data_IF_944544200578
#
_entry.id   IF_944544200578
#
_cell.length_a   1.000
_cell.length_b   1.000
_cell.length_c   1.000
_cell.angle_alpha   90.00
_cell.angle_beta   90.00
_cell.angle_gamma   90.00
#
_symmetry.space_group_name_H-M   'P 1'
#
loop_
_entity.id
_entity.type
_entity.pdbx_description
1 polymer ?
#
# COMPACT_ATOMS: atom_id res chain seq x y z
N UNK A 1 3.57 64.98 -52.84
CA UNK A 1 4.14 65.74 -51.94
C UNK A 1 4.13 65.30 -50.48
N UNK A 2 4.85 65.20 -49.63
CA UNK A 2 5.44 64.79 -48.47
C UNK A 2 4.82 63.66 -47.30
N UNK A 3 5.47 63.20 -46.23
CA UNK A 3 5.20 62.41 -45.40
C UNK A 3 4.35 62.92 -44.01
N UNK A 4 3.67 61.79 -42.92
CA UNK A 4 3.54 61.92 -41.62
C UNK A 4 3.65 60.38 -41.25
N UNK A 5 4.16 61.12 -40.17
CA UNK A 5 4.95 59.55 -39.49
C UNK A 5 4.07 58.79 -37.77
N UNK A 6 4.04 57.98 -37.95
CA UNK A 6 3.75 57.43 -35.80
C UNK A 6 3.12 56.63 -35.40
N UNK A 7 3.56 55.05 -35.34
CA UNK A 7 3.82 54.72 -34.55
C UNK A 7 2.50 54.38 -33.28
N UNK A 8 1.82 52.33 -33.52
CA UNK A 8 1.67 51.89 -32.04
C UNK A 8 1.27 50.54 -32.85
N UNK A 9 1.38 49.22 -31.68
CA UNK A 9 2.09 47.98 -31.72
C UNK A 9 1.81 46.90 -31.96
N UNK A 10 2.74 45.41 -32.66
CA UNK A 10 2.22 44.36 -32.33
C UNK A 10 3.76 43.81 -32.43
N UNK A 11 3.43 43.07 -30.84
CA UNK A 11 4.63 42.45 -30.43
C UNK A 11 5.35 41.61 -31.76
N UNK A 12 6.60 40.68 -31.19
CA UNK A 12 7.58 40.04 -32.55
C UNK A 12 6.86 38.60 -32.10
N UNK A 13 7.09 37.73 -33.08
CA UNK A 13 7.60 36.37 -33.07
C UNK A 13 8.68 35.95 -32.96
N UNK A 14 8.83 35.40 -31.97
CA UNK A 14 10.33 34.83 -31.61
C UNK A 14 10.12 33.67 -30.76
N UNK A 15 11.13 32.56 -31.61
CA UNK A 15 11.55 31.06 -30.85
C UNK A 15 12.11 31.18 -29.67
N UNK A 16 12.02 29.58 -29.12
CA UNK A 16 12.88 29.48 -28.15
C UNK A 16 12.87 27.78 -28.45
N UNK A 17 13.62 27.11 -28.47
CA UNK A 17 14.50 26.11 -28.05
C UNK A 17 15.20 26.13 -26.48
N UNK A 18 14.49 25.19 -26.00
CA UNK A 18 15.61 24.88 -24.65
C UNK A 18 16.18 23.64 -24.37
N UNK A 19 17.18 24.44 -24.48
CA UNK A 19 18.35 23.02 -23.76
C UNK A 19 18.43 23.08 -22.26
N UNK A 20 17.99 22.47 -21.16
CA UNK A 20 18.35 22.63 -19.98
C UNK A 20 19.53 21.66 -19.18
N UNK A 21 21.19 21.79 -19.28
CA UNK A 21 21.71 22.64 -18.34
C UNK A 21 21.96 21.39 -16.95
N UNK A 22 23.17 20.55 -17.16
CA UNK A 22 23.72 20.13 -16.11
C UNK A 22 24.56 20.92 -14.90
N UNK A 23 24.01 21.28 -14.03
CA UNK A 23 24.35 21.99 -12.86
C UNK A 23 25.11 21.31 -11.87
N UNK A 24 26.20 20.95 -11.41
CA UNK A 24 26.97 20.63 -10.26
C UNK A 24 27.23 21.79 -9.30
N UNK A 25 27.66 21.83 -8.36
CA UNK A 25 28.76 22.26 -7.08
C UNK A 25 28.07 22.10 -5.97
N UNK A 26 28.98 21.81 -5.04
CA UNK A 26 29.56 22.60 -3.56
C UNK A 26 28.62 21.94 -2.68
N UNK A 27 28.96 21.24 -1.33
CA UNK A 27 30.02 20.99 -0.45
C UNK A 27 30.06 22.23 0.41
N UNK A 28 30.10 21.92 1.37
CA UNK A 28 30.45 22.84 2.55
C UNK A 28 30.76 21.90 4.05
N UNK A 29 31.65 22.21 4.35
CA UNK A 29 31.80 21.39 5.62
C UNK A 29 32.09 22.76 6.67
N UNK A 30 30.57 21.32 8.47
CA UNK A 30 30.78 21.73 9.23
C UNK A 30 30.63 20.40 10.25
N UNK A 31 31.68 20.40 11.19
CA UNK A 31 31.67 20.10 12.38
C UNK A 31 30.78 20.68 13.33
N UNK A 32 30.75 20.66 14.32
CA UNK A 32 30.78 19.44 15.34
C UNK A 32 29.80 18.84 16.03
N UNK A 33 29.32 17.31 16.41
CA UNK A 33 28.95 17.15 17.65
C UNK A 33 29.44 15.31 18.24
N UNK A 34 30.07 15.90 19.49
CA UNK A 34 30.55 14.59 20.08
C UNK A 34 29.27 14.02 20.81
N UNK A 35 28.51 13.31 20.36
CA UNK A 35 27.81 12.39 20.92
C UNK A 35 28.50 11.03 21.61
N UNK A 36 28.04 11.19 22.66
CA UNK A 36 28.31 10.40 24.15
C UNK A 36 27.65 9.12 23.98
N UNK A 37 28.88 8.13 23.26
CA UNK A 37 27.95 6.84 23.43
C UNK A 37 28.36 6.14 24.46
N UNK A 38 26.81 6.04 25.04
CA UNK A 38 26.60 5.93 26.42
C UNK A 38 26.47 3.98 25.56
N UNK A 39 27.48 3.21 26.05
CA UNK A 39 27.85 1.81 25.74
C UNK A 39 27.40 1.03 27.17
N UNK A 40 25.93 0.89 27.03
CA UNK A 40 25.12 0.11 27.69
C UNK A 40 26.08 -1.30 28.00
N UNK A 41 26.88 -1.35 28.85
CA UNK A 41 27.33 -2.89 29.17
C UNK A 41 26.16 -3.82 28.99
N UNK A 42 25.89 -4.87 28.17
CA UNK A 42 25.01 -5.98 28.79
C UNK A 42 26.27 -6.44 29.26
N UNK A 43 26.08 -6.79 30.50
CA UNK A 43 26.54 -7.93 31.73
C UNK A 43 25.87 -9.15 31.28
N UNK A 44 26.41 -10.03 30.40
CA UNK A 44 26.00 -11.43 30.45
C UNK A 44 26.56 -11.92 31.67
N UNK A 45 25.47 -12.49 32.39
CA UNK A 45 26.07 -13.22 33.78
C UNK A 45 25.98 -14.61 33.49
N UNK A 46 27.33 -15.54 33.23
CA UNK A 46 27.22 -16.77 33.32
C UNK A 46 27.42 -17.00 34.68
N UNK A 47 26.41 -17.27 35.89
CA UNK A 47 25.89 -18.26 36.73
C UNK A 47 26.20 -19.60 36.52
N UNK A 48 27.02 -20.47 35.85
CA UNK A 48 27.40 -21.63 36.17
C UNK A 48 27.35 -22.32 37.55
N UNK A 49 26.67 -22.62 38.37
CA UNK A 49 26.58 -24.38 39.21
C UNK A 49 25.65 -24.58 39.67
N UNK A 50 24.61 -25.76 39.60
CA UNK A 50 24.40 -26.61 40.62
C UNK A 50 23.26 -26.40 40.97
N UNK A 51 21.51 -26.83 40.85
CA UNK A 51 21.62 -28.15 40.63
C UNK A 51 20.13 -28.22 40.30
N UNK A 52 19.51 -28.50 39.07
CA UNK A 52 18.69 -29.23 38.86
C UNK A 52 18.25 -29.48 37.47
N UNK A 53 18.51 -30.75 37.21
CA UNK A 53 18.26 -31.46 35.90
C UNK A 53 17.63 -31.17 34.79
N UNK A 54 17.67 -31.27 33.61
CA UNK A 54 17.00 -31.50 32.60
C UNK A 54 17.33 -30.91 30.75
N UNK A 55 17.34 -31.18 29.73
CA UNK A 55 18.18 -31.02 28.58
C UNK A 55 17.93 -30.19 27.56
N UNK A 56 18.68 -29.37 26.92
CA UNK A 56 17.94 -28.86 24.98
C UNK A 56 17.76 -30.10 24.93
N UNK A 57 17.67 -31.09 25.14
CA UNK A 57 17.59 -32.09 24.10
C UNK A 57 16.24 -32.91 23.94
N UNK A 58 15.61 -31.90 25.00
CA UNK A 58 13.61 -32.30 25.11
C UNK A 58 13.20 -31.50 23.35
N UNK A 59 13.56 -29.88 23.12
CA UNK A 59 12.84 -29.96 21.57
C UNK A 59 13.54 -30.25 20.36
N UNK A 60 15.00 -30.78 20.43
CA UNK A 60 15.54 -31.51 19.41
C UNK A 60 15.50 -32.89 19.33
N UNK A 61 14.93 -33.38 20.47
CA UNK A 61 13.90 -34.57 20.11
C UNK A 61 12.49 -34.93 19.94
N UNK A 62 12.04 -33.68 20.42
CA UNK A 62 10.82 -33.75 19.78
C UNK A 62 10.87 -33.20 18.00
N UNK A 63 11.74 -32.39 17.96
CA UNK A 63 11.70 -32.02 16.76
C UNK A 63 12.69 -33.11 15.54
N UNK A 64 13.27 -33.78 15.96
CA UNK A 64 13.77 -35.46 15.59
C UNK A 64 12.92 -36.29 15.93
N UNK A 65 11.86 -36.51 16.55
CA UNK A 65 10.95 -37.57 16.44
C UNK A 65 9.57 -37.14 15.48
N UNK A 66 9.56 -35.69 14.93
CA UNK A 66 8.69 -35.62 14.30
C UNK A 66 9.11 -35.88 12.82
N UNK A 67 10.72 -35.25 12.70
CA UNK A 67 11.30 -35.39 11.22
C UNK A 67 11.45 -37.17 11.34
N UNK A 68 11.80 -37.82 12.35
CA UNK A 68 12.08 -39.15 12.10
C UNK A 68 11.00 -40.16 11.11
N UNK A 69 9.43 -39.87 11.57
CA UNK A 69 8.28 -40.56 11.38
C UNK A 69 8.32 -40.12 9.78
N UNK A 70 8.35 -41.31 9.31
CA UNK A 70 8.35 -41.22 7.54
C UNK A 70 7.08 -40.18 6.86
N UNK A 71 6.02 -40.34 7.74
CA UNK A 71 4.96 -39.97 7.06
C UNK A 71 4.43 -38.53 7.45
N UNK A 72 5.12 -37.90 8.48
CA UNK A 72 4.81 -37.02 9.08
C UNK A 72 6.17 -35.70 7.94
N UNK A 73 6.79 -36.83 7.67
CA UNK A 73 8.21 -35.96 6.31
C UNK A 73 7.68 -35.22 4.91
N UNK A 74 6.69 -36.87 4.27
CA UNK A 74 5.68 -35.81 3.23
C UNK A 74 4.70 -34.95 3.58
N UNK A 75 4.55 -34.85 4.96
CA UNK A 75 3.17 -33.74 5.62
C UNK A 75 4.19 -32.23 5.46
N UNK A 76 5.27 -32.61 6.08
CA UNK A 76 6.57 -30.79 6.24
C UNK A 76 6.95 -30.60 4.89
N UNK A 77 7.06 -31.45 4.00
CA UNK A 77 7.49 -31.43 2.69
C UNK A 77 6.37 -30.32 1.80
N UNK A 78 4.94 -31.12 2.09
CA UNK A 78 4.17 -30.67 1.68
C UNK A 78 3.70 -29.33 1.83
N UNK A 79 3.75 -29.07 3.91
CA UNK A 79 3.82 -27.90 4.23
C UNK A 79 4.73 -26.72 3.62
N UNK A 80 5.77 -27.45 3.67
CA UNK A 80 7.33 -26.57 2.75
C UNK A 80 7.17 -25.89 1.62
N UNK A 81 6.62 -26.61 0.65
CA UNK A 81 5.44 -26.03 -0.70
C UNK A 81 5.04 -25.77 -0.87
N UNK A 82 3.95 -25.99 0.26
CA UNK A 82 2.03 -24.92 0.03
C UNK A 82 3.10 -23.64 0.99
N UNK A 83 3.81 -23.66 1.89
CA UNK A 83 4.57 -22.51 2.11
C UNK A 83 4.90 -21.47 1.01
N UNK A 84 5.99 -22.39 0.14
CA UNK A 84 6.67 -21.65 -1.04
C UNK A 84 5.95 -21.03 -1.71
N UNK A 85 4.99 -21.69 -2.38
CA UNK A 85 3.46 -21.56 -3.16
C UNK A 85 2.41 -20.38 -2.65
N UNK A 86 2.43 -20.40 -1.20
CA UNK A 86 1.84 -19.56 -0.65
C UNK A 86 2.56 -18.11 -0.53
N UNK A 87 3.92 -17.77 -0.25
CA UNK A 87 4.73 -16.47 -0.61
C UNK A 87 5.12 -16.43 -1.87
N UNK A 88 5.30 -17.19 -3.14
CA UNK A 88 5.22 -17.05 -4.48
C UNK A 88 4.01 -16.14 -4.93
N UNK A 89 2.60 -16.63 -4.76
CA UNK A 89 1.76 -16.17 -5.26
C UNK A 89 0.95 -14.61 -4.16
N UNK A 90 1.29 -14.61 -2.95
CA UNK A 90 1.35 -13.66 -2.45
C UNK A 90 1.84 -12.33 -2.93
N UNK A 91 3.71 -12.83 -3.37
CA UNK A 91 4.50 -12.27 -3.73
C UNK A 91 3.88 -11.81 -5.29
N UNK A 92 3.33 -12.60 -5.80
CA UNK A 92 3.15 -12.03 -7.31
C UNK A 92 1.27 -11.25 -7.01
N UNK A 93 0.96 -11.87 -6.27
CA UNK A 93 -0.53 -11.35 -6.29
C UNK A 93 -0.32 -10.02 -5.78
N UNK A 94 0.38 -9.24 -4.47
CA UNK A 94 0.57 -7.85 -4.00
C UNK A 94 0.36 -7.47 -5.10
N UNK A 95 1.74 -7.10 -6.29
CA UNK A 95 1.93 -6.61 -6.90
C UNK A 95 1.44 -6.16 -8.27
N UNK A 96 0.58 -7.62 -7.90
CA UNK A 96 -0.58 -7.50 -8.97
C UNK A 96 -1.78 -6.36 -8.28
N UNK A 97 -2.53 -6.67 -7.34
CA UNK A 97 -3.40 -5.85 -6.51
C UNK A 97 -2.84 -4.12 -6.82
N UNK A 98 -1.55 -3.85 -6.25
CA UNK A 98 -1.00 -2.31 -6.30
C UNK A 98 -0.71 -1.78 -7.79
N UNK A 99 -0.66 -2.59 -8.17
CA UNK A 99 -0.56 -2.30 -10.28
C UNK A 99 -1.58 -2.52 -10.80
N UNK A 100 -3.35 -3.28 -10.20
CA UNK A 100 -4.26 -3.82 -11.29
C UNK A 100 -4.82 -2.48 -10.94
N UNK A 101 -5.11 -2.29 -13.13
CA UNK A 101 -6.11 -1.11 -13.06
C UNK A 101 -7.28 -2.52 -13.24
N UNK A 102 -7.29 -3.80 -12.33
CA UNK A 102 -8.70 -3.64 -12.58
C UNK A 102 -9.33 -3.89 -11.39
N UNK A 103 -8.88 -3.53 -10.24
CA UNK A 103 -9.55 -2.91 -8.77
C UNK A 103 -10.43 -1.83 -9.64
N UNK A 104 -9.53 -0.54 -9.84
CA UNK A 104 -10.65 0.28 -10.99
C UNK A 104 -11.89 -0.38 -11.58
N UNK A 105 -11.45 -1.19 -12.28
CA UNK A 105 -12.00 -1.71 -13.48
C UNK A 105 -13.36 -2.32 -12.83
N UNK A 106 -13.13 -3.06 -11.86
CA UNK A 106 -14.00 -3.94 -11.36
C UNK A 106 -15.10 -2.66 -10.78
N UNK A 107 -14.65 -1.91 -9.76
CA UNK A 107 -15.49 -0.72 -9.36
C UNK A 107 -16.43 -0.12 -10.11
N UNK A 108 -15.52 0.20 -11.47
CA UNK A 108 -16.27 0.99 -12.87
C UNK A 108 -17.49 -0.54 -12.88
N UNK A 109 -17.22 -1.66 -13.48
CA UNK A 109 -18.57 -2.21 -13.91
C UNK A 109 -19.53 -2.30 -12.56
N UNK A 110 -18.79 -2.33 -11.34
CA UNK A 110 -20.20 -2.64 -10.23
C UNK A 110 -20.91 -1.38 -10.05
N UNK A 111 -20.28 0.07 -10.70
CA UNK A 111 -20.72 0.99 -10.38
C UNK A 111 -21.69 1.41 -11.31
N UNK A 112 -21.41 1.15 -12.75
CA UNK A 112 -22.29 1.05 -13.98
C UNK A 112 -23.94 -0.20 -13.78
N UNK A 113 -23.47 -1.22 -12.87
CA UNK A 113 -24.17 -2.08 -12.87
C UNK A 113 -25.45 -2.21 -11.70
N UNK A 114 -24.76 -1.12 -10.84
CA UNK A 114 -25.31 -0.65 -9.42
C UNK A 114 -26.17 0.56 -9.95
N UNK A 115 -25.82 1.79 -10.72
CA UNK A 115 -26.27 2.45 -11.56
C UNK A 115 -27.27 2.23 -12.29
N UNK A 116 -27.94 1.10 -12.87
CA UNK A 116 -28.32 0.88 -13.91
C UNK A 116 -29.00 0.37 -12.95
N UNK A 117 -29.12 -0.87 -12.29
CA UNK A 117 -30.04 -1.43 -11.49
C UNK A 117 -30.90 -0.63 -10.23
N UNK A 118 -30.09 0.96 -9.90
CA UNK A 118 -30.86 1.95 -9.17
C UNK A 118 -31.99 2.40 -10.11
N UNK A 119 -31.70 2.86 -11.22
CA UNK A 119 -32.26 3.81 -12.28
C UNK A 119 -33.36 2.73 -12.55
N UNK A 120 -33.42 1.68 -12.78
CA UNK A 120 -34.41 0.79 -13.00
C UNK A 120 -35.26 0.59 -12.23
N UNK A 121 -35.09 0.51 -10.78
CA UNK A 121 -35.54 -0.48 -9.37
C UNK A 121 -36.15 1.28 -9.07
N UNK A 122 -35.96 2.43 -8.82
CA UNK A 122 -36.38 3.76 -8.09
C UNK A 122 -36.90 4.59 -9.05
N UNK A 123 -35.96 4.86 -10.24
CA UNK A 123 -36.51 6.13 -11.00
C UNK A 123 -37.75 5.77 -12.21
N UNK A 124 -38.08 4.20 -12.89
CA UNK A 124 -38.46 4.05 -13.58
C UNK A 124 -39.81 4.67 -13.60
N UNK A 125 -40.19 3.92 -12.05
CA UNK A 125 -41.24 3.57 -11.87
C UNK A 125 -42.07 4.93 -11.12
N UNK A 126 -43.06 5.57 -11.39
CA UNK A 126 -43.71 6.67 -9.85
C UNK A 126 -43.35 6.19 -8.35
N UNK A 127 -44.12 4.94 -8.24
CA UNK A 127 -44.25 4.64 -6.80
C UNK A 127 -43.05 4.46 -5.96
N UNK A 128 -42.16 3.86 -7.07
CA UNK A 128 -40.69 3.69 -6.71
C UNK A 128 -39.58 4.78 -6.62
N UNK A 129 -40.19 6.16 -6.67
CA UNK A 129 -39.73 7.59 -6.68
C UNK A 129 -40.00 7.85 -5.43
N UNK A 130 -41.36 7.68 -5.00
CA UNK A 130 -42.00 8.26 -3.90
C UNK A 130 -41.31 7.53 -2.91
N UNK A 131 -41.45 6.49 -2.86
CA UNK A 131 -40.20 5.18 -1.58
C UNK A 131 -39.01 5.89 -1.59
N UNK A 132 -37.84 6.26 -2.54
CA UNK A 132 -36.63 6.63 -2.48
C UNK A 132 -36.56 7.87 -1.43
N UNK A 133 -37.61 8.72 -2.14
CA UNK A 133 -37.83 10.41 -1.46
C UNK A 133 -38.33 10.33 0.23
N UNK A 134 -39.24 9.30 0.30
CA UNK A 134 -39.11 9.30 1.99
C UNK A 134 -38.22 8.24 2.93
N UNK A 135 -37.67 7.82 1.92
CA UNK A 135 -36.33 7.06 2.69
C UNK A 135 -35.44 8.29 2.68
N UNK A 136 -34.68 8.81 1.64
CA UNK A 136 -33.52 9.95 1.62
C UNK A 136 -34.29 11.13 2.68
N UNK A 137 -35.38 11.55 3.12
CA UNK A 137 -35.95 12.53 4.26
C UNK A 137 -35.80 12.16 5.49
N UNK A 138 -36.18 10.56 6.13
CA UNK A 138 -36.14 9.64 6.92
C UNK A 138 -35.11 9.89 7.46
N UNK A 139 -33.27 9.29 6.37
CA UNK A 139 -32.02 9.13 6.57
C UNK A 139 -31.85 10.77 6.87
N UNK A 140 -32.33 11.62 6.66
CA UNK A 140 -31.86 13.69 6.49
C UNK A 140 -32.21 13.52 7.48
N UNK A 141 -34.09 13.02 8.25
CA UNK A 141 -34.22 13.54 9.48
C UNK A 141 -33.22 12.78 10.38
N UNK A 142 -33.18 11.61 10.50
CA UNK A 142 -32.40 10.80 11.57
C UNK A 142 -31.25 10.97 11.80
N UNK A 143 -30.72 11.78 11.23
CA UNK A 143 -28.96 12.02 11.20
C UNK A 143 -29.21 13.48 11.94
N UNK A 144 -30.03 14.65 11.46
CA UNK A 144 -30.24 15.64 11.94
C UNK A 144 -30.99 15.96 13.35
N UNK A 145 -31.60 14.43 13.80
CA UNK A 145 -32.06 14.55 14.85
C UNK A 145 -33.44 14.75 15.08
N UNK A 146 -33.99 15.37 14.04
CA UNK A 146 -35.40 16.00 13.95
C UNK A 146 -36.35 14.72 14.07
#
# INVERSE_FOLDING_TARGET
MASIIASLPSPPLLVHGKRTLFSTLQTLPLSPIKDRQNCVSVVVRATGESSESSPPLGIVKSVKNIWDDSEDRLALIGLGFAALVAIWTSAKLIPAIDKLPVVPSVLELIGILFSSWFIYRYLLFKPNREELFQIIKKSVANILGQ
#
